data_IF_301814362533
#
_entry.id   IF_301814362533
#
_cell.length_a   1.000
_cell.length_b   1.000
_cell.length_c   1.000
_cell.angle_alpha   90.00
_cell.angle_beta   90.00
_cell.angle_gamma   90.00
#
_symmetry.space_group_name_H-M   'P 1'
#
loop_
_entity.id
_entity.type
_entity.pdbx_description
1 polymer ?
#
# COMPACT_ATOMS: atom_id res chain seq x y z
N UNK A 1 41.56 10.22 -5.43
CA UNK A 1 41.41 9.28 -4.17
C UNK A 1 40.56 8.58 -3.82
N UNK A 2 40.24 7.40 -4.47
CA UNK A 2 39.29 6.40 -3.95
C UNK A 2 38.66 6.76 -2.60
N UNK A 3 37.27 6.35 -2.25
CA UNK A 3 37.01 6.35 -1.17
C UNK A 3 37.42 5.84 0.00
N UNK A 4 37.87 4.70 -0.06
CA UNK A 4 38.86 4.11 1.17
C UNK A 4 40.12 4.76 1.29
N UNK A 5 40.57 6.21 0.65
CA UNK A 5 41.82 6.83 1.01
C UNK A 5 42.93 6.33 -0.16
N UNK A 6 43.04 5.06 -0.66
CA UNK A 6 43.59 4.95 -1.50
C UNK A 6 44.00 5.52 -2.96
N UNK A 7 45.59 5.67 -3.66
CA UNK A 7 45.64 6.14 -4.53
C UNK A 7 44.70 5.26 -5.71
N UNK A 8 44.03 5.62 -6.86
CA UNK A 8 43.53 4.51 -8.21
C UNK A 8 44.77 4.35 -9.09
N UNK A 9 45.65 5.55 -9.00
CA UNK A 9 46.74 5.40 -10.03
C UNK A 9 47.63 6.15 -9.65
N UNK A 10 48.87 6.34 -9.77
CA UNK A 10 50.54 7.33 -9.58
C UNK A 10 50.67 7.74 -10.71
N UNK A 11 51.09 8.39 -11.45
CA UNK A 11 52.46 8.63 -12.34
C UNK A 11 53.63 9.89 -11.38
N UNK A 12 54.66 9.50 -12.01
CA UNK A 12 55.99 10.56 -11.68
C UNK A 12 56.93 10.42 -12.49
N UNK A 13 57.19 11.96 -12.26
CA UNK A 13 58.51 12.41 -13.96
C UNK A 13 59.02 13.64 -12.83
N UNK A 14 60.78 13.71 -13.44
CA UNK A 14 61.22 14.53 -12.88
C UNK A 14 60.51 16.44 -12.61
N UNK A 15 60.64 16.93 -12.15
CA UNK A 15 59.65 18.12 -12.03
C UNK A 15 60.38 19.10 -13.06
N UNK A 16 61.24 19.16 -13.77
CA UNK A 16 62.80 20.36 -14.41
C UNK A 16 62.05 19.84 -16.21
N UNK A 17 61.59 18.78 -16.35
CA UNK A 17 60.48 18.18 -17.95
C UNK A 17 59.75 19.02 -17.58
N UNK A 18 59.14 20.48 -18.38
CA UNK A 18 57.56 20.73 -18.59
C UNK A 18 56.86 19.89 -19.46
N UNK A 19 57.52 19.39 -20.64
CA UNK A 19 57.28 18.65 -21.63
C UNK A 19 56.41 17.00 -20.89
N UNK A 20 56.81 16.68 -20.47
CA UNK A 20 56.77 15.29 -19.38
C UNK A 20 55.47 15.40 -18.90
N UNK A 21 55.89 16.46 -17.65
CA UNK A 21 54.70 17.29 -16.88
C UNK A 21 53.41 17.23 -17.40
N UNK A 22 53.28 17.68 -18.92
CA UNK A 22 51.93 18.23 -19.22
C UNK A 22 51.64 17.19 -20.35
N UNK A 23 52.35 16.12 -20.59
CA UNK A 23 52.03 14.40 -21.20
C UNK A 23 51.41 13.70 -19.69
N UNK A 24 51.50 13.89 -18.45
CA UNK A 24 51.33 12.80 -17.39
C UNK A 24 50.24 13.29 -17.16
N UNK A 25 50.06 15.11 -16.85
CA UNK A 25 48.85 15.52 -16.42
C UNK A 25 47.76 15.27 -17.83
N UNK A 26 48.27 15.12 -19.20
CA UNK A 26 46.84 14.85 -19.77
C UNK A 26 46.36 12.94 -19.97
N UNK A 27 47.69 12.63 -19.11
CA UNK A 27 46.79 10.94 -19.26
C UNK A 27 46.35 10.93 -17.62
N UNK A 28 46.60 11.69 -16.67
CA UNK A 28 45.94 11.59 -15.61
C UNK A 28 44.60 12.14 -15.42
N UNK A 29 44.27 12.96 -16.21
CA UNK A 29 43.05 13.52 -16.94
C UNK A 29 42.26 12.78 -17.60
N UNK A 30 42.70 12.06 -18.49
CA UNK A 30 41.98 10.82 -19.14
C UNK A 30 41.97 9.47 -18.43
N UNK A 31 42.75 9.08 -17.41
CA UNK A 31 42.43 7.99 -16.49
C UNK A 31 41.52 8.33 -15.41
N UNK A 32 41.90 9.99 -15.09
CA UNK A 32 40.35 9.88 -13.89
C UNK A 32 39.45 10.12 -14.51
N UNK A 33 38.86 10.55 -15.59
CA UNK A 33 37.96 10.28 -16.10
C UNK A 33 37.23 9.35 -16.79
N UNK A 34 38.46 7.96 -16.99
CA UNK A 34 38.06 6.89 -17.05
C UNK A 34 37.69 5.80 -16.49
N UNK A 35 38.21 6.63 -14.56
CA UNK A 35 37.95 5.55 -13.44
C UNK A 35 36.65 6.61 -12.85
N UNK A 36 36.47 7.75 -13.15
CA UNK A 36 35.10 8.47 -12.99
C UNK A 36 34.17 7.88 -13.70
N UNK A 37 33.80 7.57 -15.02
CA UNK A 37 33.04 6.71 -15.69
C UNK A 37 32.82 5.54 -15.25
N UNK A 38 33.64 4.53 -14.94
CA UNK A 38 33.63 3.24 -15.36
C UNK A 38 33.93 2.62 -13.55
N UNK A 39 33.70 1.50 -13.37
CA UNK A 39 33.57 0.53 -12.45
C UNK A 39 33.44 0.61 -10.81
N UNK A 40 33.43 2.03 -10.48
CA UNK A 40 33.25 2.03 -8.99
C UNK A 40 31.63 2.41 -8.25
N UNK A 41 30.50 2.74 -9.35
CA UNK A 41 29.66 2.93 -9.17
C UNK A 41 28.44 2.28 -10.05
N UNK A 42 29.07 1.76 -10.94
CA UNK A 42 27.74 0.99 -11.79
C UNK A 42 27.47 -0.33 -11.41
N UNK A 43 25.68 -0.60 -11.19
CA UNK A 43 25.45 -1.99 -10.58
C UNK A 43 25.38 -2.44 -12.04
N UNK A 44 26.55 -3.91 -11.22
CA UNK A 44 26.34 -4.85 -12.60
C UNK A 44 25.05 -5.30 -13.86
N UNK A 45 24.74 -5.35 -14.44
CA UNK A 45 23.52 -5.38 -15.30
C UNK A 45 22.20 -5.16 -15.59
N UNK A 46 23.03 -4.21 -16.10
CA UNK A 46 22.13 -2.85 -16.85
C UNK A 46 20.93 -2.61 -15.75
N UNK A 47 19.04 -2.28 -16.26
CA UNK A 47 18.56 -1.58 -15.21
C UNK A 47 17.90 -2.80 -14.38
N UNK A 48 18.43 -4.07 -14.70
CA UNK A 48 17.93 -5.66 -13.43
C UNK A 48 19.22 -5.12 -12.53
N UNK A 49 20.02 -4.44 -12.32
CA UNK A 49 21.60 -4.32 -11.67
C UNK A 49 21.05 -3.03 -10.73
N UNK A 50 20.55 -2.19 -11.15
CA UNK A 50 20.29 -1.07 -10.82
C UNK A 50 18.76 -1.12 -10.18
N UNK A 51 17.88 -2.01 -10.20
CA UNK A 51 16.66 -2.38 -9.45
C UNK A 51 17.07 -3.01 -7.66
N UNK A 52 18.28 -3.87 -8.17
CA UNK A 52 18.89 -4.34 -7.04
C UNK A 52 19.62 -3.43 -6.54
N UNK A 53 20.41 -2.72 -7.06
CA UNK A 53 20.92 -1.62 -6.22
C UNK A 53 20.23 -0.64 -5.29
N UNK A 54 19.16 -0.60 -6.04
CA UNK A 54 18.13 0.09 -5.27
C UNK A 54 17.62 -0.57 -4.27
N UNK A 55 17.44 -1.99 -3.97
CA UNK A 55 16.39 -2.19 -3.04
C UNK A 55 17.83 -2.76 -2.10
N UNK A 56 19.30 -2.53 -2.03
CA UNK A 56 20.08 -2.57 -0.97
C UNK A 56 19.94 -1.54 -0.22
N UNK A 57 20.20 -0.19 -1.47
CA UNK A 57 20.18 1.11 -0.81
C UNK A 57 18.95 1.14 0.31
N UNK A 58 17.87 0.62 -0.28
CA UNK A 58 16.64 0.62 0.76
C UNK A 58 16.67 0.21 1.85
N UNK A 59 17.41 -0.88 2.10
CA UNK A 59 17.79 -1.75 3.19
C UNK A 59 18.72 -1.25 4.13
N UNK A 60 19.90 -0.32 3.52
CA UNK A 60 20.86 -0.02 4.14
C UNK A 60 20.40 1.28 4.55
N UNK A 61 19.20 2.22 4.23
CA UNK A 61 19.22 3.15 4.69
C UNK A 61 18.83 2.80 6.44
N UNK A 62 19.01 4.08 7.76
CA UNK A 62 18.94 4.64 8.78
C UNK A 62 17.23 4.45 8.96
N UNK A 63 16.70 3.89 10.05
CA UNK A 63 15.43 3.59 10.09
C UNK A 63 14.54 5.45 10.24
N UNK A 64 15.27 6.26 10.23
CA UNK A 64 14.89 7.79 10.83
C UNK A 64 15.16 8.23 9.19
N UNK A 65 15.60 7.96 8.35
CA UNK A 65 15.44 8.42 7.33
C UNK A 65 14.34 8.61 6.30
N UNK A 66 13.92 9.58 5.62
CA UNK A 66 12.59 9.99 5.19
C UNK A 66 12.35 9.20 3.96
N UNK A 67 13.43 9.05 3.00
CA UNK A 67 14.06 8.28 2.33
C UNK A 67 13.52 6.72 2.65
N UNK A 68 13.22 6.08 3.43
CA UNK A 68 13.38 5.16 3.83
C UNK A 68 11.85 4.29 3.36
N UNK A 69 11.23 3.67 2.96
CA UNK A 69 10.20 3.11 3.12
C UNK A 69 9.75 2.05 3.90
N UNK A 70 8.90 1.63 3.84
CA UNK A 70 8.29 0.79 4.68
C UNK A 70 8.46 -0.51 4.18
N UNK A 71 8.83 -1.31 5.37
CA UNK A 71 8.94 -3.03 4.84
C UNK A 71 8.00 -3.49 3.73
N UNK A 72 6.52 -3.28 4.45
CA UNK A 72 5.41 -3.16 4.00
C UNK A 72 5.35 -2.86 2.08
N UNK A 73 5.70 -2.02 2.04
CA UNK A 73 5.89 -1.07 0.77
C UNK A 73 7.16 -1.71 0.05
N UNK A 74 8.55 -2.60 0.54
CA UNK A 74 9.29 -2.84 -0.10
C UNK A 74 9.25 -3.88 -0.45
N UNK A 75 7.91 -5.16 0.63
CA UNK A 75 7.21 -6.45 0.05
C UNK A 75 6.58 -6.38 -0.98
N UNK A 76 5.84 -5.35 -1.27
CA UNK A 76 4.90 -4.90 -2.43
C UNK A 76 5.73 -4.54 -3.40
N UNK A 77 6.58 -3.99 -3.49
CA UNK A 77 7.28 -3.73 -4.69
C UNK A 77 8.41 -4.78 -5.14
N UNK A 78 8.64 -5.61 -4.39
CA UNK A 78 9.21 -6.80 -5.27
C UNK A 78 8.54 -7.57 -6.42
N UNK A 79 7.25 -8.03 -6.27
CA UNK A 79 6.32 -8.65 -7.23
C UNK A 79 6.57 -7.48 -8.84
N UNK A 80 6.56 -6.25 -8.20
CA UNK A 80 6.52 -5.06 -8.96
C UNK A 80 7.84 -5.27 -10.10
N UNK A 81 9.31 -5.26 -9.41
CA UNK A 81 10.37 -5.07 -9.63
C UNK A 81 10.47 -5.91 -10.82
N UNK A 82 9.93 -7.31 -9.97
CA UNK A 82 9.83 -8.74 -11.31
C UNK A 82 9.45 -8.39 -12.20
N UNK A 83 8.58 -7.47 -12.67
CA UNK A 83 7.97 -7.47 -13.81
C UNK A 83 8.89 -6.15 -14.73
N UNK A 84 9.64 -5.45 -13.94
CA UNK A 84 9.95 -4.40 -14.80
C UNK A 84 11.37 -5.27 -15.25
N UNK A 85 12.29 -6.06 -14.17
CA UNK A 85 13.49 -6.62 -14.66
C UNK A 85 13.00 -7.52 -16.19
N UNK A 86 11.64 -7.99 -16.10
CA UNK A 86 11.14 -8.76 -17.56
C UNK A 86 11.30 -7.90 -18.30
N UNK A 87 11.06 -6.64 -18.57
CA UNK A 87 10.61 -5.29 -19.48
C UNK A 87 11.53 -5.32 -19.73
N UNK A 88 12.80 -4.33 -19.03
CA UNK A 88 13.62 -3.69 -19.14
C UNK A 88 15.01 -3.82 -18.48
N UNK A 89 14.99 -4.93 -17.30
CA UNK A 89 16.03 -5.53 -16.78
C UNK A 89 17.48 -5.58 -18.08
N UNK A 90 17.45 -5.94 -19.20
CA UNK A 90 18.13 -6.32 -20.58
C UNK A 90 19.16 -4.74 -20.53
N UNK A 91 18.42 -3.51 -20.60
CA UNK A 91 18.57 -2.08 -21.07
C UNK A 91 19.53 -1.86 -20.16
N UNK A 92 20.83 -1.01 -21.17
CA UNK A 92 20.99 0.09 -19.43
C UNK A 92 20.55 1.26 -19.49
N UNK A 93 20.57 1.55 -18.20
CA UNK A 93 19.45 2.61 -17.77
C UNK A 93 19.39 4.08 -18.64
N UNK A 94 20.28 4.08 -19.16
CA UNK A 94 20.45 5.49 -20.46
C UNK A 94 19.91 5.33 -21.91
N UNK A 95 19.32 3.72 -22.25
CA UNK A 95 18.62 3.07 -23.29
C UNK A 95 17.29 3.21 -22.80
N UNK A 96 16.88 3.89 -21.50
CA UNK A 96 15.42 3.34 -21.31
C UNK A 96 14.77 4.87 -22.07
N UNK A 97 13.99 4.93 -22.58
CA UNK A 97 13.25 5.80 -23.41
C UNK A 97 11.50 6.44 -22.78
N UNK A 98 11.13 7.24 -22.69
CA UNK A 98 9.75 8.16 -22.55
C UNK A 98 9.13 7.20 -22.91
N UNK A 99 9.07 6.93 -24.96
CA UNK A 99 8.13 5.59 -25.66
C UNK A 99 8.06 4.73 -24.66
N UNK A 100 9.00 3.75 -24.27
CA UNK A 100 9.41 2.24 -23.61
C UNK A 100 8.47 2.24 -22.50
N UNK A 101 8.22 3.50 -21.69
CA UNK A 101 7.16 3.49 -20.42
C UNK A 101 6.10 3.63 -21.23
N UNK A 102 5.42 4.56 -22.16
CA UNK A 102 4.34 4.40 -23.25
C UNK A 102 3.79 3.19 -23.05
N UNK A 103 4.60 2.82 -23.80
CA UNK A 103 4.23 1.36 -24.84
C UNK A 103 4.30 0.19 -23.56
N UNK A 104 4.71 0.21 -22.43
CA UNK A 104 4.73 -0.58 -21.40
C UNK A 104 2.87 -0.12 -20.63
N UNK A 105 3.30 0.94 -20.58
CA UNK A 105 1.80 1.12 -20.44
C UNK A 105 0.23 0.44 -21.22
N UNK A 106 0.58 0.61 -22.57
CA UNK A 106 -0.52 0.34 -23.06
C UNK A 106 -0.73 -1.15 -23.30
N UNK A 107 0.84 -2.03 -23.16
CA UNK A 107 0.76 -3.68 -23.20
C UNK A 107 -0.24 -3.47 -21.87
N UNK A 108 -0.22 -2.94 -20.91
CA UNK A 108 -0.51 -3.54 -19.54
C UNK A 108 -2.13 -2.96 -19.97
N UNK A 109 -2.90 -2.45 -20.57
CA UNK A 109 -4.04 -2.33 -20.60
C UNK A 109 -4.14 -3.82 -21.75
N UNK A 110 -3.72 -4.10 -22.70
CA UNK A 110 -3.95 -4.90 -23.37
C UNK A 110 -3.76 -6.93 -23.49
N UNK A 111 -3.21 -6.34 -21.80
CA UNK A 111 -2.40 -8.13 -21.41
C UNK A 111 -3.54 -8.67 -21.51
N UNK A 112 -2.95 -10.38 -22.15
CA UNK A 112 -3.72 -11.51 -21.68
C UNK A 112 -2.95 -12.79 -20.51
N UNK A 113 -3.69 -12.96 -19.93
CA UNK A 113 -3.45 -14.63 -19.47
C UNK A 113 -2.64 -15.55 -20.11
N UNK A 114 -1.74 -16.31 -19.82
CA UNK A 114 -1.36 -17.68 -20.46
C UNK A 114 -1.97 -18.72 -21.70
N UNK A 115 -3.41 -18.41 -21.48
CA UNK A 115 -4.51 -18.95 -21.89
C UNK A 115 -4.93 -18.02 -23.33
N UNK A 116 -4.31 -17.01 -23.32
CA UNK A 116 -4.77 -15.97 -24.39
C UNK A 116 -6.22 -15.32 -23.64
N UNK A 117 -7.01 -15.44 -22.16
CA UNK A 117 -8.21 -14.61 -22.04
C UNK A 117 -7.74 -13.28 -21.97
N UNK A 118 -8.03 -12.46 -22.18
CA UNK A 118 -8.26 -11.06 -21.97
C UNK A 118 -7.94 -10.85 -20.44
N UNK A 119 -6.73 -9.96 -19.82
CA UNK A 119 -6.52 -9.61 -17.75
C UNK A 119 -6.11 -8.36 -17.75
N UNK A 120 -6.66 -7.18 -18.64
CA UNK A 120 -5.79 -6.15 -18.32
C UNK A 120 -5.49 -5.53 -17.22
N UNK A 121 -4.36 -5.39 -16.72
CA UNK A 121 -3.89 -4.34 -15.38
C UNK A 121 -3.55 -3.21 -15.23
N UNK A 122 -4.26 -2.36 -15.64
CA UNK A 122 -3.44 -0.95 -15.79
C UNK A 122 -2.86 -0.60 -14.34
N UNK A 123 -3.91 -1.09 -13.53
CA UNK A 123 -3.30 -0.36 -11.68
C UNK A 123 -2.54 -0.54 -11.59
N UNK A 124 -1.53 -2.02 -11.97
CA UNK A 124 -0.79 -2.58 -11.62
C UNK A 124 0.55 -1.96 -12.69
N UNK A 125 -0.01 -1.79 -13.80
CA UNK A 125 1.15 -1.04 -14.89
C UNK A 125 1.58 0.25 -14.26
N UNK A 126 0.74 1.24 -13.71
CA UNK A 126 1.04 2.21 -13.28
C UNK A 126 1.44 2.33 -11.60
N UNK A 127 1.82 1.48 -10.97
CA UNK A 127 2.61 0.79 -10.26
C UNK A 127 3.98 0.63 -10.52
N UNK A 128 3.82 -0.13 -11.30
CA UNK A 128 5.36 -0.39 -11.83
C UNK A 128 6.29 0.56 -12.23
N UNK A 129 5.42 1.05 -13.48
CA UNK A 129 5.84 2.51 -13.85
C UNK A 129 6.58 3.72 -12.86
N UNK A 130 5.87 3.81 -11.19
CA UNK A 130 5.65 4.55 -10.60
C UNK A 130 6.97 4.22 -9.82
N UNK A 131 7.04 2.55 -9.22
CA UNK A 131 8.51 2.27 -9.14
C UNK A 131 9.70 2.25 -9.89
N UNK A 132 9.81 2.15 -11.48
CA UNK A 132 10.24 2.24 -12.39
C UNK A 132 11.22 4.05 -12.23
N UNK A 133 9.77 4.52 -11.83
CA UNK A 133 10.75 5.95 -12.21
C UNK A 133 11.51 6.60 -10.96
N UNK A 134 11.58 6.08 -9.42
CA UNK A 134 12.13 5.94 -8.19
C UNK A 134 13.29 5.11 -8.43
N UNK A 135 13.59 4.10 -9.44
CA UNK A 135 14.68 3.05 -9.79
C UNK A 135 15.59 3.97 -10.27
N UNK A 136 15.04 4.72 -11.47
CA UNK A 136 15.61 5.53 -12.58
C UNK A 136 16.49 6.77 -11.52
N UNK A 137 15.32 7.30 -10.81
CA UNK A 137 15.73 8.78 -9.67
C UNK A 137 16.74 8.37 -8.76
N UNK A 138 16.76 7.03 -8.20
CA UNK A 138 17.78 6.83 -7.76
C UNK A 138 19.32 6.59 -8.90
N UNK A 139 18.86 6.12 -10.25
CA UNK A 139 20.37 5.75 -11.33
C UNK A 139 20.79 7.57 -11.58
N UNK A 140 19.63 8.22 -11.16
CA UNK A 140 20.49 9.91 -11.83
C UNK A 140 21.38 10.16 -10.04
N UNK A 141 20.92 9.70 -9.25
CA UNK A 141 22.02 10.12 -7.77
C UNK A 141 23.23 9.44 -8.28
N UNK A 142 23.52 8.16 -8.97
CA UNK A 142 24.72 7.29 -9.46
C UNK A 142 25.27 7.86 -10.33
N UNK A 143 24.96 8.58 -11.53
CA UNK A 143 25.23 9.39 -12.37
C UNK A 143 25.45 8.36 -13.10
N UNK A 144 24.42 7.54 -13.12
CA UNK A 144 24.13 6.73 -14.42
C UNK A 144 23.05 7.31 -15.81
N UNK A 145 22.46 8.37 -15.31
CA UNK A 145 21.67 9.11 -16.60
C UNK A 145 21.31 10.64 -15.53
N UNK A 146 20.77 11.54 -16.74
CA UNK A 146 21.06 12.75 -16.51
C UNK A 146 19.34 13.61 -16.00
N UNK A 147 18.73 12.75 -16.64
CA UNK A 147 16.96 13.28 -16.71
C UNK A 147 16.52 11.61 -16.59
N UNK A 148 15.29 12.02 -16.02
CA UNK A 148 14.67 10.07 -15.68
C UNK A 148 13.58 10.15 -16.87
N UNK A 149 13.52 9.07 -17.52
CA UNK A 149 12.73 9.52 -18.91
C UNK A 149 10.88 9.09 -18.32
N UNK A 150 10.64 8.80 -17.19
CA UNK A 150 9.50 8.33 -16.66
C UNK A 150 9.01 9.56 -15.52
N UNK A 151 9.50 10.54 -15.39
CA UNK A 151 8.76 11.52 -14.54
C UNK A 151 8.01 12.07 -15.10
N UNK A 152 7.17 12.49 -16.36
CA UNK A 152 5.78 13.20 -17.04
C UNK A 152 5.16 12.03 -17.85
N UNK A 153 5.51 10.62 -17.28
CA UNK A 153 4.45 9.53 -18.04
C UNK A 153 2.82 9.88 -17.45
N UNK A 154 2.37 9.93 -18.31
CA UNK A 154 0.39 9.82 -17.90
C UNK A 154 0.46 8.71 -17.40
N UNK A 155 -0.45 8.30 -16.38
CA UNK A 155 -1.24 7.10 -16.23
C UNK A 155 -2.13 6.93 -17.12
N UNK A 156 -2.39 5.32 -16.40
CA UNK A 156 -3.71 5.01 -17.65
C UNK A 156 -4.92 5.01 -16.26
N UNK A 157 -5.76 5.64 -17.09
CA UNK A 157 -6.98 5.59 -16.63
C UNK A 157 -7.61 4.52 -15.91
N UNK A 158 -8.20 4.53 -14.61
CA UNK A 158 -8.60 3.72 -13.55
C UNK A 158 -9.84 3.63 -13.06
N UNK A 159 -10.86 3.14 -13.71
CA UNK A 159 -11.95 3.22 -13.00
C UNK A 159 -12.24 2.02 -11.34
N UNK A 160 -12.31 2.71 -10.08
CA UNK A 160 -12.19 2.34 -8.91
C UNK A 160 -13.84 2.06 -9.04
N UNK A 161 -13.79 0.77 -8.16
CA UNK A 161 -15.41 0.02 -8.17
C UNK A 161 -15.82 0.94 -7.22
N UNK A 162 -17.22 1.78 -7.09
CA UNK A 162 -18.01 2.35 -5.97
C UNK A 162 -19.22 1.21 -5.18
N UNK A 163 -18.69 -0.07 -5.55
CA UNK A 163 -19.58 -0.52 -4.84
C UNK A 163 -19.63 -0.20 -3.38
N UNK A 164 -21.13 -0.25 -2.85
CA UNK A 164 -21.46 0.13 -1.40
C UNK A 164 -22.52 -1.38 -0.53
N UNK A 165 -21.61 -1.45 0.61
CA UNK A 165 -21.93 -2.48 1.01
C UNK A 165 -23.61 -2.07 1.98
N UNK A 166 -24.52 -2.94 1.33
CA UNK A 166 -25.75 -2.61 1.99
C UNK A 166 -26.23 -3.19 3.52
N UNK A 167 -26.36 -2.40 4.61
CA UNK A 167 -26.73 -2.86 5.94
C UNK A 167 -27.09 -4.41 6.00
N UNK A 168 -27.86 -4.93 4.59
CA UNK A 168 -28.44 -6.35 5.00
C UNK A 168 -27.18 -7.32 4.49
N UNK A 169 -26.53 -6.99 3.64
CA UNK A 169 -25.24 -7.44 3.43
C UNK A 169 -24.66 -8.08 4.63
N UNK A 170 -23.94 -6.67 5.60
CA UNK A 170 -23.80 -6.79 6.62
C UNK A 170 -24.24 -7.52 7.87
N UNK A 171 -25.39 -7.44 8.06
CA UNK A 171 -26.21 -8.34 9.03
C UNK A 171 -26.37 -9.92 9.00
N UNK A 172 -26.57 -10.10 7.38
CA UNK A 172 -26.85 -11.62 6.88
C UNK A 172 -25.32 -11.90 7.43
N UNK A 173 -24.28 -11.45 6.71
CA UNK A 173 -23.03 -11.87 7.27
C UNK A 173 -22.96 -11.97 8.91
N UNK A 174 -23.11 -11.45 9.73
CA UNK A 174 -23.00 -10.95 10.93
C UNK A 174 -23.91 -12.00 11.48
N UNK A 175 -25.12 -12.87 10.98
CA UNK A 175 -25.79 -13.57 11.52
C UNK A 175 -25.66 -14.81 11.56
N UNK A 176 -25.10 -14.73 10.32
CA UNK A 176 -24.59 -16.17 9.77
C UNK A 176 -23.14 -17.07 10.35
N UNK A 177 -22.02 -15.74 10.39
CA UNK A 177 -20.81 -15.99 11.15
C UNK A 177 -21.29 -16.06 12.43
N UNK A 178 -22.48 -15.96 12.92
CA UNK A 178 -22.34 -16.56 14.71
C UNK A 178 -22.96 -18.00 14.66
N UNK A 179 -24.02 -18.37 13.70
CA UNK A 179 -24.62 -19.53 13.39
C UNK A 179 -23.38 -20.33 13.14
N UNK A 180 -22.67 -20.24 12.30
CA UNK A 180 -21.60 -21.24 12.04
C UNK A 180 -20.15 -21.09 13.45
N UNK A 181 -20.10 -20.19 14.09
CA UNK A 181 -19.41 -20.32 15.19
C UNK A 181 -17.81 -20.23 14.77
N UNK A 182 -16.83 -19.99 16.00
CA UNK A 182 -15.40 -20.75 15.67
C UNK A 182 -15.21 -19.43 14.85
N UNK A 183 -13.99 -19.28 13.30
CA UNK A 183 -13.20 -18.45 12.75
C UNK A 183 -14.02 -17.74 12.12
N UNK A 184 -15.09 -18.12 11.11
CA UNK A 184 -16.51 -17.29 10.87
C UNK A 184 -17.12 -16.33 12.03
N UNK A 185 -17.19 -16.53 13.05
CA UNK A 185 -17.87 -15.91 14.13
C UNK A 185 -16.86 -14.19 14.06
N UNK A 186 -15.42 -14.86 14.78
CA UNK A 186 -14.50 -13.94 14.83
C UNK A 186 -14.55 -12.98 13.41
N UNK A 187 -14.54 -13.31 12.34
CA UNK A 187 -14.59 -12.56 10.95
C UNK A 187 -15.91 -11.87 10.95
N UNK A 188 -16.97 -11.88 11.32
CA UNK A 188 -18.26 -11.30 11.51
C UNK A 188 -18.25 -10.42 12.29
N UNK A 189 -17.64 -10.62 13.39
CA UNK A 189 -17.72 -9.43 14.84
C UNK A 189 -16.57 -8.30 14.25
N UNK A 190 -15.56 -8.53 13.55
CA UNK A 190 -14.66 -7.84 12.98
C UNK A 190 -14.99 -7.07 11.99
N UNK A 191 -16.07 -7.31 10.68
CA UNK A 191 -16.82 -6.97 9.78
C UNK A 191 -17.56 -5.89 10.85
N UNK A 192 -18.44 -6.31 11.31
CA UNK A 192 -19.35 -5.33 12.49
C UNK A 192 -18.48 -4.03 12.75
N UNK A 193 -17.04 -4.68 13.64
CA UNK A 193 -16.06 -3.55 14.16
C UNK A 193 -15.74 -2.56 13.68
N UNK A 194 -15.20 -3.40 12.34
CA UNK A 194 -14.74 -2.69 10.86
C UNK A 194 -15.53 -1.45 10.58
N UNK A 195 -17.11 -1.91 10.61
CA UNK A 195 -18.14 -0.12 10.31
C UNK A 195 -18.21 0.33 11.54
N UNK A 196 -18.47 -0.07 12.97
CA UNK A 196 -18.70 0.50 13.68
C UNK A 196 -17.61 1.80 14.51
N UNK A 197 -16.45 1.31 14.00
CA UNK A 197 -15.37 1.94 14.44
C UNK A 197 -15.30 2.71 13.34
N UNK A 198 -15.44 2.81 11.97
CA UNK A 198 -14.92 2.96 10.92
C UNK A 198 -13.14 3.13 10.34
N UNK A 199 -12.93 2.10 10.52
CA UNK A 199 -11.53 1.46 10.67
C UNK A 199 -11.00 0.93 9.52
N UNK A 200 -9.55 0.99 9.22
CA UNK A 200 -8.87 0.57 7.96
C UNK A 200 -8.93 -1.60 8.48
N UNK A 201 -8.56 -1.97 7.49
CA UNK A 201 -9.24 -3.17 7.55
C UNK A 201 -7.38 -4.07 8.54
N UNK A 202 -6.53 -3.60 8.18
CA UNK A 202 -5.26 -3.91 8.90
C UNK A 202 -4.59 -3.02 10.39
N UNK A 203 -5.81 -2.03 10.80
CA UNK A 203 -6.01 -2.21 12.08
C UNK A 203 -7.04 -2.53 12.87
N UNK A 204 -8.55 -3.06 12.28
CA UNK A 204 -9.10 -4.08 12.60
C UNK A 204 -8.70 -5.15 13.49
N UNK A 205 -7.68 -6.12 12.40
CA UNK A 205 -6.91 -7.71 12.19
C UNK A 205 -5.76 -7.17 13.76
N UNK A 206 -5.09 -6.26 13.75
CA UNK A 206 -4.03 -6.25 14.65
C UNK A 206 -4.43 -5.42 16.06
N UNK A 207 -6.02 -4.70 15.98
CA UNK A 207 -6.25 -4.52 17.70
C UNK A 207 -6.01 -5.26 18.41
N UNK A 208 -5.48 -4.83 19.92
CA UNK A 208 -5.46 -5.89 20.95
C UNK A 208 -6.36 -5.52 22.20
N UNK A 209 -6.01 -6.30 23.19
CA UNK A 209 -7.43 -6.13 24.03
C UNK A 209 -7.06 -4.48 24.75
N UNK A 210 -5.63 -4.51 25.41
CA UNK A 210 -5.29 -3.44 25.67
C UNK A 210 -6.29 -2.01 25.45
N UNK A 211 -6.14 -2.08 24.22
CA UNK A 211 -7.07 -0.64 23.49
C UNK A 211 -8.40 -0.35 24.14
N UNK A 212 -8.95 -1.66 25.29
CA UNK A 212 -10.55 -1.56 25.49
C UNK A 212 -10.17 -0.89 26.24
N UNK A 213 -10.98 0.20 26.67
CA UNK A 213 -10.88 1.26 27.57
C UNK A 213 -12.49 1.30 28.41
N UNK A 214 -12.48 2.33 29.46
CA UNK A 214 -13.69 2.43 30.09
C UNK A 214 -14.60 3.56 29.32
N UNK A 215 -13.89 3.97 28.08
CA UNK A 215 -14.68 5.23 27.20
C UNK A 215 -14.71 4.46 26.33
N UNK A 216 -14.30 3.39 25.79
CA UNK A 216 -14.37 3.28 24.05
C UNK A 216 -13.36 2.47 24.13
N UNK A 217 -12.86 2.44 22.58
CA UNK A 217 -11.73 1.59 21.85
C UNK A 217 -10.77 2.64 21.43
N UNK A 218 -9.28 2.71 21.82
CA UNK A 218 -8.59 3.65 21.45
C UNK A 218 -7.77 2.69 20.29
N UNK A 219 -7.82 3.85 19.32
CA UNK A 219 -6.49 3.08 17.84
C UNK A 219 -5.84 4.35 17.67
N UNK A 220 -4.62 3.84 17.66
CA UNK A 220 -3.48 4.47 17.11
C UNK A 220 -3.38 3.91 15.87
N UNK A 221 -2.39 5.01 15.43
CA UNK A 221 -2.11 5.11 13.76
C UNK A 221 -1.06 4.34 14.03
N UNK A 222 -1.21 3.19 12.98
CA UNK A 222 0.06 2.07 12.95
C UNK A 222 0.97 2.67 11.81
N UNK A 223 0.88 3.79 11.08
CA UNK A 223 1.93 4.74 10.41
C UNK A 223 2.60 5.72 10.80
N UNK A 224 2.32 6.19 11.80
CA UNK A 224 2.83 7.40 12.74
C UNK A 224 2.42 7.10 13.77
N UNK A 225 3.66 7.12 14.95
CA UNK A 225 3.03 6.91 16.31
C UNK A 225 3.46 7.96 17.18
N UNK A 226 3.43 9.08 16.15
CA UNK A 226 3.87 10.52 16.87
C UNK A 226 1.84 11.13 16.79
N UNK A 227 1.10 10.60 15.44
CA UNK A 227 -0.28 10.84 15.86
C UNK A 227 -1.18 10.29 16.90
N UNK A 228 -1.67 11.43 17.52
CA UNK A 228 -2.57 10.75 18.86
C UNK A 228 -3.43 10.26 18.14
N UNK A 229 -3.33 9.07 19.49
CA UNK A 229 -4.88 7.78 19.59
C UNK A 229 -6.37 8.28 18.92
N UNK A 230 -6.96 7.77 18.75
CA UNK A 230 -8.31 8.35 18.21
C UNK A 230 -9.00 7.05 19.16
N UNK A 231 -10.17 7.41 20.19
CA UNK A 231 -11.11 7.37 20.90
C UNK A 231 -12.43 7.22 20.28
N UNK A 232 -12.58 6.11 19.72
CA UNK A 232 -14.03 5.75 19.73
C UNK A 232 -14.74 5.36 20.89
N UNK A 233 -16.02 6.20 21.38
CA UNK A 233 -17.02 6.15 22.47
C UNK A 233 -17.61 4.74 22.30
N UNK A 234 -18.00 4.17 23.10
CA UNK A 234 -18.84 3.22 23.36
C UNK A 234 -20.39 3.87 22.60
N UNK A 235 -20.80 2.99 21.74
CA UNK A 235 -22.35 2.84 21.61
C UNK A 235 -22.46 1.46 21.72
N UNK A 236 -24.00 1.47 22.01
CA UNK A 236 -24.75 -0.01 22.62
C UNK A 236 -24.34 -0.73 21.56
N UNK A 237 -24.33 -0.79 20.40
CA UNK A 237 -23.91 -1.89 19.90
C UNK A 237 -22.37 -2.08 19.66
N UNK A 238 -21.59 -1.54 19.48
CA UNK A 238 -19.95 -1.59 19.36
C UNK A 238 -19.92 -2.12 20.79
N UNK A 239 -19.80 -2.34 22.22
CA UNK A 239 -20.18 -2.71 23.66
C UNK A 239 -20.48 -3.90 23.51
N UNK A 240 -21.47 -4.36 23.22
CA UNK A 240 -22.31 -5.56 22.70
C UNK A 240 -21.14 -6.40 21.88
N UNK A 241 -21.24 -5.90 20.16
CA UNK A 241 -20.13 -6.27 19.71
C UNK A 241 -18.40 -7.14 20.46
N UNK A 242 -18.21 -6.30 20.74
CA UNK A 242 -16.90 -6.67 21.86
C UNK A 242 -17.08 -7.26 22.61
N UNK A 243 -17.76 -7.27 23.72
CA UNK A 243 -18.49 -8.43 24.83
C UNK A 243 -18.70 -9.73 24.46
N UNK A 244 -19.61 -9.73 22.57
CA UNK A 244 -19.66 -11.01 22.06
C UNK A 244 -18.10 -11.95 21.74
N UNK A 245 -17.42 -10.72 20.99
CA UNK A 245 -16.03 -11.14 20.68
C UNK A 245 -15.19 -11.64 21.59
N UNK A 246 -14.83 -10.89 22.54
CA UNK A 246 -14.39 -11.69 24.01
C UNK A 246 -14.74 -13.19 24.19
N UNK A 247 -15.68 -13.15 24.24
CA UNK A 247 -16.71 -14.63 24.81
C UNK A 247 -16.63 -15.78 23.63
N UNK A 248 -15.81 -15.59 22.40
CA UNK A 248 -15.98 -16.42 21.51
C UNK A 248 -14.55 -17.51 21.87
N UNK A 249 -15.05 -18.95 22.36
CA UNK A 249 -14.06 -19.72 22.81
C UNK A 249 -13.19 -19.91 21.59
N UNK A 250 -11.50 -20.31 22.27
CA UNK A 250 -10.55 -20.85 20.89
C UNK A 250 -10.38 -21.47 21.36
N UNK A 251 -9.67 -22.15 20.52
CA UNK A 251 -8.71 -23.76 21.05
C UNK A 251 -7.44 -23.35 21.50
N UNK A 252 -7.62 -24.17 23.43
CA UNK A 252 -6.70 -24.43 24.17
C UNK A 252 -5.82 -23.20 24.72
N UNK A 253 -6.63 -22.23 24.59
CA UNK A 253 -6.13 -20.68 24.51
C UNK A 253 -6.50 -19.97 25.78
N UNK A 254 -6.30 -19.65 26.80
CA UNK A 254 -7.18 -18.97 27.97
C UNK A 254 -7.48 -17.50 27.58
N UNK A 255 -7.20 -16.96 26.88
CA UNK A 255 -6.81 -15.73 26.32
C UNK A 255 -6.17 -15.30 24.74
N UNK A 256 -6.72 -14.53 24.46
CA UNK A 256 -5.52 -13.90 22.97
C UNK A 256 -5.61 -12.48 23.32
N UNK A 257 -4.06 -12.05 23.28
CA UNK A 257 -4.09 -10.85 22.96
C UNK A 257 -4.53 -9.76 21.86
N UNK A 258 -4.53 -10.37 20.87
CA UNK A 258 -5.45 -10.25 19.97
C UNK A 258 -6.99 -9.87 19.84
N UNK A 259 -7.79 -9.06 19.83
CA UNK A 259 -9.07 -9.16 19.79
C UNK A 259 -9.89 -10.13 19.19
N UNK A 260 -9.68 -9.98 17.45
CA UNK A 260 -10.13 -10.90 16.39
C UNK A 260 -8.76 -12.15 16.12
N UNK A 261 -8.02 -12.57 17.08
CA UNK A 261 -6.97 -13.28 17.36
C UNK A 261 -7.21 -14.52 16.20
N UNK A 262 -6.91 -15.65 15.94
CA UNK A 262 -7.23 -16.51 15.24
C UNK A 262 -7.83 -17.80 16.32
N UNK A 263 -8.07 -18.43 16.05
CA UNK A 263 -8.29 -19.87 16.31
C UNK A 263 -7.02 -20.41 17.88
N UNK A 264 -5.83 -20.04 17.60
CA UNK A 264 -4.96 -20.20 18.27
C UNK A 264 -4.53 -19.10 18.74
N UNK A 265 -5.50 -18.37 18.95
CA UNK A 265 -4.93 -16.83 19.81
C UNK A 265 -3.99 -15.52 19.12
N UNK A 266 -3.48 -16.17 17.74
CA UNK A 266 -2.39 -15.00 17.22
C UNK A 266 -3.31 -14.14 16.27
N UNK A 267 -2.68 -13.28 15.81
CA UNK A 267 -2.96 -12.49 14.63
C UNK A 267 -2.94 -13.27 13.60
N UNK A 268 -4.06 -13.23 12.35
CA UNK A 268 -4.08 -13.77 11.37
C UNK A 268 -3.08 -13.12 10.35
N UNK A 269 -2.44 -14.08 9.81
CA UNK A 269 -2.06 -14.21 8.41
C UNK A 269 -2.93 -13.74 7.12
N UNK A 270 -2.41 -13.27 6.33
CA UNK A 270 -3.54 -12.37 4.88
C UNK A 270 -4.42 -13.57 4.43
N UNK A 271 -3.12 -14.67 4.35
CA UNK A 271 -4.22 -16.15 3.88
C UNK A 271 -5.20 -16.67 4.80
N UNK A 272 -4.77 -17.14 5.44
CA UNK A 272 -5.55 -17.51 7.03
C UNK A 272 -7.33 -16.72 7.17
N UNK A 273 -6.60 -15.34 6.69
CA UNK A 273 -8.18 -14.15 6.99
C UNK A 273 -9.21 -14.74 5.85
N UNK A 274 -8.04 -14.51 4.84
CA UNK A 274 -8.93 -14.62 2.98
C UNK A 274 -9.62 -16.03 3.74
N UNK A 275 -9.02 -16.70 3.79
CA UNK A 275 -10.19 -18.20 3.92
C UNK A 275 -11.22 -18.34 5.29
N UNK A 276 -10.87 -17.63 5.94
CA UNK A 276 -11.74 -17.62 7.12
C UNK A 276 -12.87 -16.68 6.49
N UNK A 277 -12.82 -15.53 5.86
CA UNK A 277 -13.79 -15.00 5.11
C UNK A 277 -14.64 -15.24 4.19
N UNK A 278 -13.73 -16.17 3.09
CA UNK A 278 -14.24 -17.09 1.97
C UNK A 278 -15.33 -17.99 2.41
N UNK A 279 -15.01 -18.77 3.43
CA UNK A 279 -15.86 -19.87 4.13
C UNK A 279 -17.22 -19.14 4.93
N UNK A 280 -16.67 -17.61 5.35
CA UNK A 280 -18.48 -16.72 5.40
C UNK A 280 -19.13 -16.35 4.67
N UNK A 281 -17.88 -15.95 3.37
CA UNK A 281 -18.93 -15.36 2.24
C UNK A 281 -20.11 -16.26 1.50
N UNK A 282 -19.65 -17.70 1.26
CA UNK A 282 -20.10 -18.58 0.32
C UNK A 282 -21.39 -18.95 0.94
N UNK A 283 -21.65 -19.22 2.26
CA UNK A 283 -22.82 -19.55 2.70
C UNK A 283 -23.64 -18.08 2.77
N UNK A 284 -23.34 -16.85 2.97
CA UNK A 284 -24.05 -15.61 2.88
C UNK A 284 -24.84 -16.02 1.41
N UNK A 285 -23.63 -15.92 0.47
CA UNK A 285 -24.22 -16.41 -0.93
C UNK A 285 -25.25 -17.11 -1.21
N UNK A 286 -25.36 -18.20 -0.47
CA UNK A 286 -26.30 -19.43 -0.98
C UNK A 286 -27.67 -18.70 -0.37
N UNK A 287 -27.50 -17.80 1.25
CA UNK A 287 -28.61 -17.47 2.08
C UNK A 287 -29.57 -16.42 2.12
N UNK A 288 -28.58 -15.61 0.74
CA UNK A 288 -28.77 -14.15 0.17
C UNK A 288 -29.71 -14.64 -0.56
N UNK A 289 -29.65 -15.71 -1.70
CA UNK A 289 -30.41 -16.17 -2.99
C UNK A 289 -31.59 -16.46 -2.47
N UNK A 290 -32.07 -17.51 -1.12
CA UNK A 290 -32.84 -17.57 -0.54
C UNK A 290 -33.86 -16.74 -0.11
N UNK A 291 -33.19 -15.56 0.34
CA UNK A 291 -34.23 -14.59 1.06
C UNK A 291 -34.05 -13.18 -0.03
N UNK A 292 -34.06 -13.72 -1.17
CA UNK A 292 -33.88 -12.63 -2.09
C UNK A 292 -33.10 -11.27 -1.81
N UNK A 293 -32.34 -11.54 -1.27
CA UNK A 293 -31.22 -10.04 -0.71
C UNK A 293 -30.79 -9.99 -1.99
N UNK A 294 -30.27 -8.58 -2.48
CA UNK A 294 -28.90 -8.65 -2.90
C UNK A 294 -27.39 -8.55 -2.25
N UNK A 295 -26.83 -9.59 -2.88
CA UNK A 295 -25.35 -10.01 -1.89
C UNK A 295 -24.70 -10.25 -3.27
N UNK A 296 -23.46 -9.80 -2.49
CA UNK A 296 -21.98 -9.70 -3.00
C UNK A 296 -21.09 -10.30 -2.20
N UNK A 297 -19.76 -10.66 -2.41
CA UNK A 297 -18.73 -10.98 -1.58
C UNK A 297 -18.01 -9.92 -1.49
N UNK A 298 -17.88 -9.26 0.03
CA UNK A 298 -17.24 -8.18 0.60
C UNK A 298 -16.50 -8.62 1.42
N UNK A 299 -15.74 -7.18 1.96
CA UNK A 299 -14.13 -7.59 2.76
C UNK A 299 -14.26 -6.25 3.66
N UNK A 300 -13.41 -6.83 4.93
CA UNK A 300 -13.16 -5.35 5.83
C UNK A 300 -13.13 -3.71 5.26
N UNK A 301 -12.06 -4.37 3.61
CA UNK A 301 -11.87 -2.77 2.97
C UNK A 301 -13.45 -2.43 2.59
N UNK A 302 -14.24 -3.12 2.65
CA UNK A 302 -15.57 -2.10 1.74
C UNK A 302 -16.51 -1.62 3.33
N UNK A 303 -16.69 -2.24 4.43
CA UNK A 303 -17.48 -1.55 5.70
C UNK A 303 -16.71 -0.35 5.83
N UNK A 304 -15.59 0.46 6.18
CA UNK A 304 -15.30 1.17 6.46
C UNK A 304 -15.69 2.79 5.26
N UNK A 305 -15.81 2.29 3.98
CA UNK A 305 -16.39 3.45 2.80
C UNK A 305 -17.86 3.42 3.25
N UNK A 306 -18.89 2.26 3.76
CA UNK A 306 -19.75 1.73 3.95
C UNK A 306 -20.41 2.72 5.03
N UNK A 307 -19.49 2.88 6.34
CA UNK A 307 -19.59 3.57 7.85
C UNK A 307 -19.26 5.08 7.43
N UNK A 308 -18.49 5.45 5.81
CA UNK A 308 -18.43 6.90 5.93
C UNK A 308 -19.48 7.30 5.36
N UNK A 309 -20.12 6.17 4.82
CA UNK A 309 -21.52 6.70 3.37
C UNK A 309 -22.45 7.21 4.62
N UNK A 310 -22.52 6.22 5.75
CA UNK A 310 -24.25 6.24 6.42
C UNK A 310 -23.46 7.25 7.64
N UNK A 311 -22.36 8.06 7.98
CA UNK A 311 -21.90 9.47 8.68
C UNK A 311 -22.20 10.27 7.95
N UNK A 312 -22.27 10.49 6.77
CA UNK A 312 -22.30 11.29 5.87
C UNK A 312 -23.99 11.88 5.87
N UNK A 313 -24.40 10.79 5.41
CA UNK A 313 -25.97 10.80 5.27
C UNK A 313 -26.82 11.51 6.76
N UNK A 314 -26.31 10.78 7.78
CA UNK A 314 -26.76 11.45 9.30
C UNK A 314 -25.79 12.98 9.55
N UNK A 315 -24.98 13.17 8.28
CA UNK A 315 -24.81 14.36 8.85
C UNK A 315 -23.67 14.21 10.04
N UNK A 316 -23.04 13.37 10.28
CA UNK A 316 -22.38 13.49 11.40
C UNK A 316 -20.92 13.93 11.27
N UNK A 317 -20.44 15.49 12.21
CA UNK A 317 -19.57 15.82 11.76
C UNK A 317 -18.29 15.64 11.91
N UNK A 318 -18.54 14.56 13.14
CA UNK A 318 -16.84 13.78 13.55
C UNK A 318 -16.55 12.89 12.54
N UNK A 319 -17.09 12.54 11.45
CA UNK A 319 -16.87 11.71 10.33
C UNK A 319 -14.90 11.98 9.88
N UNK A 320 -14.52 13.31 9.67
CA UNK A 320 -13.09 13.13 10.01
C UNK A 320 -12.15 12.39 11.13
N UNK A 321 -12.40 13.29 12.36
CA UNK A 321 -12.14 12.34 13.52
C UNK A 321 -11.49 10.95 13.18
N UNK A 322 -13.06 10.44 13.34
CA UNK A 322 -13.39 8.76 13.31
C UNK A 322 -12.59 8.00 12.11
N UNK A 323 -12.28 8.66 11.06
CA UNK A 323 -11.42 8.32 10.10
C UNK A 323 -9.93 8.08 10.00
N UNK A 324 -9.52 9.71 11.07
CA UNK A 324 -8.26 9.75 10.89
C UNK A 324 -7.63 10.72 9.37
N UNK A 325 -8.42 11.10 8.92
CA UNK A 325 -7.77 11.69 7.60
C UNK A 325 -7.47 13.22 8.15
N UNK A 326 -6.11 13.46 7.38
CA UNK A 326 -5.79 14.73 7.76
C UNK A 326 -6.99 15.93 6.41
N UNK A 327 -7.51 15.36 5.00
CA UNK A 327 -7.98 16.09 4.55
C UNK A 327 -9.46 16.00 4.35
N UNK A 328 -10.70 16.52 3.97
CA UNK A 328 -12.14 15.88 3.59
C UNK A 328 -12.25 15.80 2.07
N UNK A 329 -11.05 16.26 1.24
CA UNK A 329 -11.05 15.61 0.12
C UNK A 329 -10.59 14.12 -0.19
N UNK A 330 -10.12 13.60 0.69
CA UNK A 330 -10.35 11.81 0.94
C UNK A 330 -11.32 11.32 1.02
N UNK A 331 -12.03 11.41 2.37
CA UNK A 331 -13.73 11.28 2.73
C UNK A 331 -14.13 11.67 1.38
N UNK A 332 -14.36 12.97 0.61
CA UNK A 332 -15.40 12.62 -0.19
C UNK A 332 -15.14 12.32 -1.99
N UNK A 333 -13.78 11.95 -1.75
CA UNK A 333 -13.39 10.94 -3.39
C UNK A 333 -13.26 9.60 -3.27
N UNK A 334 -12.89 9.17 -1.64
CA UNK A 334 -12.17 7.47 -2.21
C UNK A 334 -13.64 7.22 -0.97
N UNK A 335 -14.34 7.60 -0.04
CA UNK A 335 -14.84 6.96 0.73
C UNK A 335 -16.49 7.56 0.59
N UNK A 336 -16.79 8.52 -0.17
CA UNK A 336 -18.04 9.23 -0.29
C UNK A 336 -19.09 8.64 -1.47
N UNK A 337 -19.86 7.33 -0.95
CA UNK A 337 -20.39 6.47 -1.99
C UNK A 337 -21.68 6.95 -2.05
N UNK A 338 -22.51 7.76 -1.59
CA UNK A 338 -23.86 8.42 -1.70
C UNK A 338 -24.15 8.54 -3.15
N UNK A 339 -25.16 7.89 -3.55
CA UNK A 339 -25.86 8.02 -4.79
C UNK A 339 -26.31 9.28 -4.75
N UNK A 340 -26.95 10.31 -3.99
CA UNK A 340 -27.13 11.74 -4.50
C UNK A 340 -27.01 12.77 -2.83
N UNK A 341 -26.70 13.62 -3.37
CA UNK A 341 -25.99 14.44 -2.17
C UNK A 341 -27.46 15.50 -2.05
N UNK A 342 -27.56 15.68 -1.02
CA UNK A 342 -28.78 16.61 -0.77
C UNK A 342 -28.32 18.24 -0.27
N UNK A 343 -28.98 19.04 -0.82
CA UNK A 343 -28.61 20.62 -0.50
C UNK A 343 -29.88 21.51 -0.10
N UNK A 344 -29.81 22.21 0.54
CA UNK A 344 -30.98 22.93 0.75
C UNK A 344 -31.21 24.14 -0.27
N UNK A 345 -31.84 24.33 -0.75
CA UNK A 345 -32.00 25.77 -1.58
C UNK A 345 -31.99 27.07 -1.37
N UNK A 346 -31.23 27.97 -1.63
CA UNK A 346 -30.79 29.25 -1.10
C UNK A 346 -32.18 30.10 -0.71
N UNK A 347 -32.11 30.53 0.34
CA UNK A 347 -33.23 31.79 0.67
C UNK A 347 -33.02 32.67 0.23
N UNK A 348 -33.92 33.94 -0.71
CA UNK A 348 -34.21 35.15 -1.02
C UNK A 348 -33.89 35.97 0.18
N UNK A 349 -33.04 36.41 0.39
CA UNK A 349 -32.87 37.60 1.05
C UNK A 349 -34.15 38.25 1.40
N UNK A 350 -34.27 38.63 2.78
CA UNK A 350 -35.14 39.71 2.67
C UNK A 350 -34.82 41.20 2.87
N UNK A 351 -35.06 42.10 1.90
CA UNK A 351 -34.84 43.55 1.65
C UNK A 351 -34.98 44.15 3.30
#
# INVERSE_FOLDING_TARGET
MLPSGVWAFRFSCPVLDASEVAKLRAKAITESARISVSDYERPPGGFAGLIEAWFKWQEDLPLNDTRKRASSTIAGNKPEAENLKKAFGHLEPQEITRSMGYEYLDACLTSSDQNGKSRPRPIKGNKEIALARLILEFGIRKNLLSINPFDDLTRNKTVKSKRLVSPQELALAVELGRKIGGPQHIVAMALQTAYLCVRRSVEVRAITRDCITELGIRWSDGKDPNKPAILIQWTPDLRNTINETIKIKRNKVAGSMFLFGNMQGQKYTKGGWKASLDKLMFPCLIEAKKRGIEFSRFSLQDCRPMAVTDKLERGDQDTKIATGHSSDKMISTVYDRRPQRVATGAKLGKK
#
